data_IF_116560065177
#
_entry.id   IF_116560065177
#
_cell.length_a   1.000
_cell.length_b   1.000
_cell.length_c   1.000
_cell.angle_alpha   90.00
_cell.angle_beta   90.00
_cell.angle_gamma   90.00
#
_symmetry.space_group_name_H-M   'P 1'
#
loop_
_entity.id
_entity.type
_entity.pdbx_description
1 polymer ?
#
# COMPACT_ATOMS: atom_id res chain seq x y z
N UNK A 1 -9.64 5.80 -8.46
CA UNK A 1 -9.21 5.24 -7.18
C UNK A 1 -7.41 5.09 -7.60
N UNK A 2 -6.55 4.77 -6.68
CA UNK A 2 -5.64 4.62 -6.67
C UNK A 2 -4.74 2.83 -6.49
N UNK A 3 -3.59 2.89 -7.17
CA UNK A 3 -2.98 1.88 -6.88
C UNK A 3 -1.85 1.62 -7.24
N UNK A 4 -1.01 1.22 -6.05
CA UNK A 4 0.42 1.41 -6.04
C UNK A 4 0.93 0.07 -4.99
N UNK A 5 2.47 0.37 -4.79
CA UNK A 5 2.89 -0.33 -4.26
C UNK A 5 2.91 0.10 -2.33
N UNK A 6 2.83 -1.19 -1.87
CA UNK A 6 2.98 -1.13 -0.15
C UNK A 6 4.08 -0.69 0.25
N UNK A 7 5.22 0.03 0.32
CA UNK A 7 6.17 0.61 1.04
C UNK A 7 5.99 2.38 1.37
N UNK A 8 7.04 3.04 1.75
CA UNK A 8 6.72 4.20 2.29
C UNK A 8 6.51 5.45 1.11
N UNK A 9 7.38 4.99 -0.16
CA UNK A 9 7.42 5.64 -0.92
C UNK A 9 5.06 5.74 -1.77
N UNK A 10 5.19 4.65 -1.68
CA UNK A 10 3.67 4.54 -2.55
C UNK A 10 2.89 4.96 -2.05
N UNK A 11 2.65 4.74 -0.27
CA UNK A 11 2.17 5.81 0.86
C UNK A 11 2.15 7.21 0.60
N UNK A 12 3.51 7.94 0.27
CA UNK A 12 3.76 9.17 0.29
C UNK A 12 3.03 9.82 -1.25
N UNK A 13 3.11 8.91 -2.01
CA UNK A 13 2.61 9.27 -3.38
C UNK A 13 1.46 9.33 -3.39
N UNK A 14 0.41 8.16 -2.74
CA UNK A 14 -0.80 8.39 -2.35
C UNK A 14 -1.38 9.87 -1.55
N UNK A 15 -0.81 9.62 -0.61
CA UNK A 15 -1.52 10.76 0.42
C UNK A 15 -0.83 12.24 -0.47
N UNK A 16 -0.13 12.44 -1.38
CA UNK A 16 0.25 13.80 -1.78
C UNK A 16 -1.08 13.69 -3.07
N UNK A 17 -0.53 13.37 -3.52
CA UNK A 17 -1.94 12.94 -4.90
C UNK A 17 -3.83 13.11 -4.12
N UNK A 18 -3.44 13.07 -3.03
CA UNK A 18 -5.23 13.48 -2.28
C UNK A 18 -4.96 14.07 -1.48
N UNK A 19 -3.88 15.08 -0.92
CA UNK A 19 -3.92 16.44 -1.01
C UNK A 19 -4.30 17.31 -1.79
N UNK A 20 -3.65 17.07 -3.19
CA UNK A 20 -3.98 17.99 -3.68
C UNK A 20 -4.86 17.67 -4.96
N UNK A 21 -5.98 16.47 -5.03
CA UNK A 21 -6.96 16.47 -5.71
C UNK A 21 -8.14 16.26 -5.20
N UNK A 22 -7.84 15.57 -3.84
CA UNK A 22 -9.65 15.68 -3.13
C UNK A 22 -10.16 15.97 -2.79
N UNK A 23 -10.34 17.51 -3.69
CA UNK A 23 -11.49 18.79 -3.53
C UNK A 23 -12.27 18.90 -4.62
N UNK A 24 -11.24 17.94 -5.31
CA UNK A 24 -11.72 18.25 -6.73
C UNK A 24 -12.81 16.33 -6.97
N UNK A 25 -11.92 15.74 -7.09
CA UNK A 25 -12.22 13.96 -7.13
C UNK A 25 -12.05 13.01 -5.59
N UNK A 26 -12.80 12.47 -6.08
CA UNK A 26 -13.10 11.27 -4.99
C UNK A 26 -12.07 10.46 -5.01
N UNK A 27 -10.67 10.80 -4.45
CA UNK A 27 -9.88 10.42 -4.23
C UNK A 27 -9.59 8.89 -3.12
N UNK A 28 -9.30 7.93 -3.62
CA UNK A 28 -9.64 6.93 -2.91
C UNK A 28 -8.27 6.19 -3.40
N UNK A 29 -7.84 4.64 -2.02
CA UNK A 29 -6.80 4.04 -2.16
C UNK A 29 -7.70 2.89 -2.98
N UNK A 30 -7.69 1.55 -4.29
CA UNK A 30 -8.22 0.43 -4.36
C UNK A 30 -8.08 -0.40 -2.94
N UNK A 31 -8.54 -0.38 -1.98
CA UNK A 31 -8.78 -1.43 -1.11
C UNK A 31 -8.44 -2.41 -1.17
N UNK A 32 -9.77 -2.96 -2.06
CA UNK A 32 -9.96 -4.70 -2.54
C UNK A 32 -8.81 -5.02 -2.92
N UNK A 33 -7.73 -4.28 -3.91
CA UNK A 33 -6.46 -4.42 -4.40
C UNK A 33 -5.36 -4.88 -3.60
N UNK A 34 -5.75 -3.90 -2.63
CA UNK A 34 -4.42 -3.95 -1.70
C UNK A 34 -4.65 -5.39 -0.28
N UNK A 35 -5.48 -5.18 -0.23
CA UNK A 35 -6.13 -6.73 0.62
C UNK A 35 -5.83 -7.45 -0.01
N UNK A 36 -6.36 -7.91 -1.47
CA UNK A 36 -5.62 -9.21 -2.83
C UNK A 36 -4.07 -9.11 -2.61
N UNK A 37 -3.19 -8.12 -2.41
CA UNK A 37 -1.76 -8.09 -2.25
C UNK A 37 -1.53 -8.90 -0.75
N UNK A 38 -2.00 -8.23 -0.32
CA UNK A 38 -1.46 -8.67 1.28
C UNK A 38 -1.81 -10.02 1.42
N UNK A 39 -3.01 -10.58 1.16
CA UNK A 39 -3.52 -12.07 1.20
C UNK A 39 -2.93 -12.47 0.31
N UNK A 40 -2.51 -12.45 -0.80
CA UNK A 40 -1.53 -13.20 -1.86
C UNK A 40 0.12 -13.65 -1.39
N UNK A 41 0.53 -12.69 -0.49
CA UNK A 41 1.95 -12.30 0.01
C UNK A 41 1.40 -13.54 1.18
N UNK A 42 0.70 -13.98 2.02
CA UNK A 42 0.15 -14.63 3.26
C UNK A 42 0.56 -15.99 2.79
N UNK A 43 -0.71 -16.28 1.84
CA UNK A 43 -1.26 -17.40 1.25
C UNK A 43 0.03 -18.02 0.53
N UNK A 44 0.85 -17.54 -0.21
CA UNK A 44 1.99 -18.49 -1.19
C UNK A 44 3.32 -18.06 -0.25
N UNK A 45 3.02 -17.83 0.63
CA UNK A 45 4.56 -17.28 1.40
C UNK A 45 5.99 -16.73 0.57
N UNK A 46 5.17 -15.26 0.14
CA UNK A 46 5.89 -15.30 -0.67
C UNK A 46 7.56 -14.06 -0.40
N UNK A 47 8.52 -14.31 -0.71
CA UNK A 47 9.64 -13.84 0.14
C UNK A 47 9.45 -12.73 -0.31
N UNK A 48 9.61 -11.17 0.53
CA UNK A 48 9.19 -10.03 0.06
C UNK A 48 10.18 -9.46 0.01
N UNK A 49 10.86 -8.91 -1.44
CA UNK A 49 11.74 -7.65 -1.67
C UNK A 49 11.98 -7.12 -0.39
N UNK A 50 13.64 -6.61 0.09
CA UNK A 50 13.95 -5.30 0.71
C UNK A 50 13.59 -3.85 -0.38
N UNK A 51 12.69 -2.63 0.61
CA UNK A 51 12.50 -1.50 -0.03
C UNK A 51 14.15 -0.49 -0.43
N UNK A 52 14.08 -0.07 -1.24
CA UNK A 52 15.38 0.80 -1.58
C UNK A 52 15.52 1.88 -0.33
N UNK A 53 16.72 2.02 -0.05
CA UNK A 53 17.53 2.65 1.05
C UNK A 53 17.47 3.96 1.06
N UNK A 54 16.81 4.77 2.16
CA UNK A 54 16.74 6.47 2.02
C UNK A 54 15.11 6.54 1.85
N UNK A 55 14.23 6.14 1.97
CA UNK A 55 12.27 6.12 1.69
C UNK A 55 12.16 7.13 2.17
N UNK A 56 11.26 8.17 1.58
CA UNK A 56 10.89 8.90 2.71
C UNK A 56 9.77 8.31 3.37
N UNK A 57 9.71 8.23 4.95
CA UNK A 57 8.90 8.06 5.81
C UNK A 57 7.64 8.84 6.39
N UNK A 58 7.83 10.12 5.50
CA UNK A 58 6.91 10.96 5.99
C UNK A 58 5.27 11.02 5.67
N UNK A 59 4.70 9.23 6.26
CA UNK A 59 3.77 9.29 5.82
C UNK A 59 2.54 10.05 6.99
N UNK A 60 1.19 10.21 6.48
CA UNK A 60 0.37 10.42 7.71
C UNK A 60 -0.45 9.26 7.85
N UNK A 61 -2.25 9.50 8.44
CA UNK A 61 -2.94 8.31 8.65
C UNK A 61 -3.93 8.60 7.35
N UNK A 62 -3.99 9.28 6.00
CA UNK A 62 -4.75 9.53 5.12
C UNK A 62 -4.82 8.00 4.51
N UNK A 63 -3.61 7.21 4.11
CA UNK A 63 -3.52 6.04 3.57
C UNK A 63 -4.12 4.90 4.46
N UNK A 64 -4.08 4.94 5.32
CA UNK A 64 -4.23 4.02 6.82
C UNK A 64 -5.79 3.86 7.04
N UNK A 65 -6.17 4.85 7.39
CA UNK A 65 -7.72 5.43 7.50
C UNK A 65 -8.90 4.76 6.82
N UNK A 66 -8.23 4.35 5.05
CA UNK A 66 -9.42 2.87 4.71
C UNK A 66 -9.02 1.38 4.92
N UNK A 67 -8.22 1.22 6.02
CA UNK A 67 -8.18 0.12 5.93
C UNK A 67 -8.53 -0.64 7.56
N UNK A 68 -9.18 -1.42 8.02
CA UNK A 68 -9.73 -2.24 9.06
C UNK A 68 -7.91 -2.45 9.83
N UNK A 69 -8.86 -2.37 11.19
CA UNK A 69 -6.98 -2.78 12.12
C UNK A 69 -6.08 -4.01 11.67
N UNK A 70 -6.85 -5.55 11.20
CA UNK A 70 -6.05 -6.02 10.84
C UNK A 70 -5.18 -6.00 9.57
N UNK A 71 -5.68 -5.39 9.01
CA UNK A 71 -4.78 -4.74 7.67
C UNK A 71 -3.84 -3.63 7.93
N UNK A 72 -4.25 -2.86 8.73
CA UNK A 72 -3.44 -1.66 9.04
C UNK A 72 -2.11 -2.16 9.70
N UNK A 73 -2.51 -3.27 10.56
CA UNK A 73 -1.32 -4.13 11.35
C UNK A 73 -0.05 -4.53 10.32
N UNK A 74 -1.31 -5.42 9.55
CA UNK A 74 0.18 -6.21 8.31
C UNK A 74 0.74 -5.35 7.30
N UNK A 75 0.49 -4.43 6.99
CA UNK A 75 0.79 -3.20 6.02
C UNK A 75 2.17 -2.41 7.50
N UNK A 76 1.85 -2.37 8.57
CA UNK A 76 2.60 -1.61 9.22
C UNK A 76 4.06 -2.59 9.70
N UNK A 77 3.76 -3.72 9.52
CA UNK A 77 4.60 -4.85 10.04
C UNK A 77 5.96 -4.90 8.51
N UNK A 78 4.83 -4.91 7.73
CA UNK A 78 5.93 -5.10 6.66
C UNK A 78 6.76 -3.48 5.99
N UNK A 79 6.63 -2.48 6.51
CA UNK A 79 7.24 -1.03 6.53
C UNK A 79 8.04 -1.12 7.86
N UNK A 80 7.76 -1.61 8.85
CA UNK A 80 8.51 -1.90 9.74
C UNK A 80 10.12 -2.57 9.65
N UNK A 81 9.94 -3.91 8.51
CA UNK A 81 10.90 -4.86 8.64
C UNK A 81 11.48 -4.27 7.19
N UNK A 82 11.27 -3.31 6.62
CA UNK A 82 11.79 -2.95 5.54
C UNK A 82 11.50 -3.09 4.43
N UNK A 83 10.20 -3.95 3.96
CA UNK A 83 10.18 -4.92 3.23
C UNK A 83 9.23 -3.78 2.11
N UNK A 84 8.81 -4.74 1.26
CA UNK A 84 7.48 -3.79 0.21
C UNK A 84 6.56 -4.94 -0.64
N UNK A 85 5.70 -4.71 -1.19
CA UNK A 85 4.38 -5.54 -1.84
C UNK A 85 4.77 -4.54 -3.36
N UNK A 86 5.25 -4.81 -4.45
CA UNK A 86 4.81 -4.77 -5.43
C UNK A 86 3.11 -5.17 -6.10
N UNK A 87 3.07 -3.51 -6.31
CA UNK A 87 1.39 -3.91 -7.28
C UNK A 87 1.44 -5.30 -8.26
N UNK A 88 2.60 -4.95 -8.58
CA UNK A 88 2.60 -6.29 -9.98
C UNK A 88 2.59 -7.85 -9.33
N UNK A 89 2.18 -8.00 -8.34
CA UNK A 89 1.93 -9.37 -7.55
C UNK A 89 0.43 -9.81 -7.95
N UNK A 90 -0.29 -8.34 -8.30
CA UNK A 90 -1.39 -9.12 -8.53
C UNK A 90 -1.22 -8.67 -10.53
N UNK A 91 -1.99 -9.50 -10.88
CA UNK A 91 -2.17 -10.32 -12.16
C UNK A 91 -3.49 -10.54 -12.70
N UNK A 92 -3.78 -10.44 -14.16
CA UNK A 92 -5.53 -10.61 -14.50
C UNK A 92 -6.47 -11.46 -13.91
N UNK A 93 -5.78 -12.57 -13.58
CA UNK A 93 -6.29 -13.65 -13.19
C UNK A 93 -6.74 -13.49 -11.80
N UNK A 94 -6.38 -12.48 -10.64
CA UNK A 94 -6.73 -11.79 -9.78
C UNK A 94 -7.39 -11.02 -9.46
N UNK A 95 -8.01 -10.18 -10.39
CA UNK A 95 -9.06 -9.05 -11.17
C UNK A 95 -10.31 -10.06 -11.21
#
# INVERSE_FOLDING_TARGET
MYLGDIDYEGIVIYESFYKYFSNKYNVKPFVNGYIKMIDKVEVLDFELPLTKDGQNRNIQDIFFANFNLAYKSRIHNILEDNLYIPQEILNIKDL
#
